data_IF_584524307400
#
_entry.id   IF_584524307400
#
_cell.length_a   1.000
_cell.length_b   1.000
_cell.length_c   1.000
_cell.angle_alpha   90.00
_cell.angle_beta   90.00
_cell.angle_gamma   90.00
#
_symmetry.space_group_name_H-M   'P 1'
#
loop_
_entity.id
_entity.type
_entity.pdbx_description
1 polymer ?
#
# COMPACT_ATOMS: atom_id res chain seq x y z
N UNK A 1 5.70 32.82 -46.84
CA UNK A 1 6.25 32.65 -45.33
C UNK A 1 5.57 32.29 -44.27
N UNK A 2 4.95 30.76 -43.85
CA UNK A 2 4.22 30.01 -42.92
C UNK A 2 4.92 29.24 -42.06
N UNK A 3 5.35 29.25 -41.02
CA UNK A 3 6.23 29.08 -40.19
C UNK A 3 6.07 29.51 -38.64
N UNK A 4 4.42 28.93 -38.23
CA UNK A 4 4.60 29.65 -36.43
C UNK A 4 3.09 29.22 -36.42
N UNK A 5 3.14 27.87 -36.78
CA UNK A 5 1.60 26.85 -36.57
C UNK A 5 2.25 25.55 -35.81
N UNK A 6 3.43 25.02 -35.44
CA UNK A 6 3.98 24.30 -34.55
C UNK A 6 3.94 24.20 -32.94
N UNK A 7 3.95 25.00 -32.71
CA UNK A 7 4.60 25.16 -30.85
C UNK A 7 3.30 24.86 -30.28
N UNK A 8 2.09 24.91 -30.37
CA UNK A 8 0.99 24.36 -29.51
C UNK A 8 0.38 23.07 -29.05
N UNK A 9 0.50 22.05 -30.01
CA UNK A 9 0.53 21.00 -29.87
C UNK A 9 1.55 19.94 -28.94
N UNK A 10 2.63 20.85 -28.27
CA UNK A 10 3.47 19.48 -27.39
C UNK A 10 3.28 20.06 -25.82
N UNK A 11 2.35 21.16 -25.55
CA UNK A 11 1.77 21.31 -24.62
C UNK A 11 0.84 20.59 -23.68
N UNK A 12 0.00 19.56 -24.53
CA UNK A 12 -1.14 19.13 -24.39
C UNK A 12 -0.93 17.68 -24.07
N UNK A 13 0.16 17.02 -24.10
CA UNK A 13 0.93 15.53 -23.86
C UNK A 13 1.66 15.51 -22.31
N UNK A 14 1.37 16.64 -21.70
CA UNK A 14 2.30 16.52 -20.03
C UNK A 14 1.28 16.28 -19.22
N UNK A 15 -0.01 16.54 -19.74
CA UNK A 15 -1.27 16.14 -18.08
C UNK A 15 -1.27 14.72 -18.13
N UNK A 16 -0.73 13.44 -17.70
CA UNK A 16 -1.19 12.51 -17.79
C UNK A 16 -1.57 12.64 -16.08
N UNK A 17 -2.42 12.54 -15.51
CA UNK A 17 -3.08 12.22 -14.35
C UNK A 17 -1.98 11.16 -13.65
N UNK A 18 -1.95 12.13 -12.24
CA UNK A 18 -1.08 10.87 -11.53
C UNK A 18 -1.62 10.44 -10.53
N UNK A 19 -2.37 9.26 -11.27
CA UNK A 19 -3.57 8.80 -10.65
C UNK A 19 -3.07 6.87 -10.18
N UNK A 20 -2.51 7.13 -8.51
CA UNK A 20 -2.35 5.68 -8.04
C UNK A 20 -3.33 4.66 -9.17
N UNK A 21 -2.61 3.53 -9.17
CA UNK A 21 -3.05 2.38 -9.58
C UNK A 21 -3.45 2.10 -8.43
N UNK A 22 -4.35 1.62 -8.02
CA UNK A 22 -5.23 0.47 -6.88
C UNK A 22 -5.63 -0.70 -7.42
N UNK A 23 -4.66 -1.95 -7.08
CA UNK A 23 -5.65 -3.46 -7.63
C UNK A 23 -5.71 -3.81 -6.04
N UNK A 24 -6.73 -4.87 -6.15
CA UNK A 24 -7.47 -5.49 -5.12
C UNK A 24 -6.81 -6.79 -5.53
N UNK A 25 -6.91 -7.33 -4.31
CA UNK A 25 -5.88 -8.59 -4.60
C UNK A 25 -6.63 -9.91 -3.05
N UNK A 26 -7.72 -10.52 -3.53
CA UNK A 26 -8.61 -11.16 -3.44
C UNK A 26 -7.44 -12.94 -2.70
N UNK A 27 -7.56 -13.09 -1.17
CA UNK A 27 -6.47 -13.97 -1.43
C UNK A 27 -7.96 -15.19 -0.27
N UNK A 28 -7.23 -16.18 0.33
CA UNK A 28 -8.15 -16.65 1.06
C UNK A 28 -8.82 -16.37 2.00
N UNK A 29 -7.76 -16.06 2.62
CA UNK A 29 -8.20 -15.04 4.47
C UNK A 29 -7.86 -13.92 4.73
N UNK A 30 -7.93 -12.91 3.53
CA UNK A 30 -7.34 -11.39 3.43
C UNK A 30 -7.61 -11.01 2.15
N UNK A 31 -7.40 -9.64 1.71
CA UNK A 31 -7.65 -8.78 0.65
C UNK A 31 -6.59 -7.54 0.38
N UNK A 32 -5.60 -8.16 -0.47
CA UNK A 32 -4.20 -7.25 -0.32
C UNK A 32 -4.41 -6.32 -1.38
N UNK A 33 -4.40 -5.01 -0.46
CA UNK A 33 -4.20 -3.89 -0.83
C UNK A 33 -3.14 -3.33 -2.07
N UNK A 34 -2.72 -3.37 -3.47
CA UNK A 34 -1.53 -3.06 -3.93
C UNK A 34 -1.89 -1.59 -4.56
N UNK A 35 -0.95 -0.92 -4.53
CA UNK A 35 -0.59 0.46 -4.83
C UNK A 35 0.29 0.59 -6.13
N UNK A 36 0.34 1.03 -6.91
CA UNK A 36 1.68 1.14 -8.26
C UNK A 36 2.28 -0.15 -8.29
N UNK A 37 1.75 -1.04 -7.97
CA UNK A 37 2.38 -2.75 -7.94
C UNK A 37 3.24 -2.75 -6.73
N UNK A 38 2.90 -2.04 -5.85
CA UNK A 38 3.77 -2.46 -4.42
C UNK A 38 2.29 -2.66 -4.00
N UNK A 39 2.80 -3.52 -2.72
CA UNK A 39 2.34 -3.82 -1.45
C UNK A 39 1.70 -2.61 -0.44
N UNK A 40 0.70 -2.01 -0.21
CA UNK A 40 0.46 -1.08 0.35
C UNK A 40 -0.52 -1.59 1.70
N UNK A 41 -1.06 -2.47 1.84
CA UNK A 41 -1.64 -3.27 3.38
C UNK A 41 -2.35 -4.74 2.26
N UNK A 42 -2.98 -5.60 3.80
CA UNK A 42 -3.81 -6.24 3.50
C UNK A 42 -4.86 -6.17 4.28
N UNK A 43 -6.14 -6.10 4.06
CA UNK A 43 -7.27 -6.72 5.12
C UNK A 43 -7.28 -7.93 5.58
N UNK A 44 -7.10 -7.83 6.96
CA UNK A 44 -6.93 -9.27 7.47
C UNK A 44 -8.50 -9.19 8.46
N UNK A 45 -9.33 -10.34 7.33
CA UNK A 45 -10.54 -10.74 8.25
C UNK A 45 -10.53 -11.45 8.99
N UNK A 46 -9.41 -12.60 9.06
CA UNK A 46 -8.99 -13.89 10.25
C UNK A 46 -8.48 -13.66 11.39
N UNK A 47 -8.50 -11.97 11.71
CA UNK A 47 -8.02 -11.79 13.05
C UNK A 47 -9.36 -12.02 14.04
N UNK A 48 -8.73 -11.78 15.24
CA UNK A 48 -10.11 -11.03 16.41
C UNK A 48 -10.97 -9.92 16.74
N UNK A 49 -10.10 -8.97 15.68
CA UNK A 49 -10.78 -7.51 15.20
C UNK A 49 -9.75 -7.68 13.99
N UNK A 50 -10.80 -7.44 13.11
CA UNK A 50 -10.76 -7.06 11.43
C UNK A 50 -9.03 -5.74 11.38
N UNK A 51 -8.04 -6.34 11.16
CA UNK A 51 -7.59 -5.47 10.87
C UNK A 51 -6.65 -4.69 9.56
N UNK A 52 -5.86 -4.08 9.57
CA UNK A 52 -4.77 -3.77 8.10
C UNK A 52 -3.29 -4.31 8.54
N UNK A 53 -2.66 -5.64 8.27
CA UNK A 53 -1.27 -6.12 7.84
C UNK A 53 -0.73 -6.05 6.68
N UNK A 54 0.79 -6.00 6.49
CA UNK A 54 1.33 -4.78 6.83
C UNK A 54 1.27 -4.02 6.18
N UNK A 55 1.41 -2.54 7.07
CA UNK A 55 0.99 -1.17 6.53
C UNK A 55 2.54 -0.99 6.06
N UNK A 56 2.66 -0.53 4.51
CA UNK A 56 3.90 -0.21 4.29
C UNK A 56 3.83 1.29 3.77
N UNK A 57 4.99 1.65 3.62
CA UNK A 57 5.47 3.33 3.53
C UNK A 57 5.47 2.90 1.72
N UNK A 58 5.00 4.34 1.05
CA UNK A 58 5.50 4.24 -0.09
C UNK A 58 7.35 3.96 -0.33
N UNK A 59 7.97 3.97 0.49
CA UNK A 59 9.68 3.52 0.31
C UNK A 59 9.93 2.06 0.99
N UNK A 60 8.61 1.33 1.11
CA UNK A 60 8.95 0.03 1.81
C UNK A 60 9.26 -0.44 2.93
N UNK A 61 9.39 0.71 4.24
CA UNK A 61 9.47 0.46 5.29
C UNK A 61 7.80 -0.08 5.92
N UNK A 62 7.99 -1.09 6.67
CA UNK A 62 6.89 -1.64 7.53
C UNK A 62 6.92 -0.90 8.78
N UNK A 63 5.48 -0.28 8.72
CA UNK A 63 5.03 0.78 9.91
C UNK A 63 4.37 0.10 10.68
N UNK A 64 3.90 -0.90 10.66
CA UNK A 64 2.90 -1.73 11.74
C UNK A 64 4.21 -2.85 12.26
N UNK A 65 4.07 -2.79 13.76
CA UNK A 65 4.36 -3.91 14.28
C UNK A 65 4.31 -5.53 14.17
N UNK A 66 5.11 -6.20 13.80
CA UNK A 66 5.08 -7.33 13.28
C UNK A 66 4.87 -8.70 14.31
N UNK A 67 4.44 -8.85 15.42
CA UNK A 67 3.88 -9.65 16.57
C UNK A 67 2.71 -9.13 16.46
N UNK A 68 1.51 -10.04 16.46
CA UNK A 68 1.82 -11.43 16.22
C UNK A 68 1.83 -12.18 15.02
N UNK A 69 1.98 -11.41 13.82
CA UNK A 69 1.89 -12.03 12.62
C UNK A 69 3.36 -12.54 12.42
N UNK A 70 4.06 -12.13 12.45
CA UNK A 70 5.72 -12.32 12.52
C UNK A 70 6.53 -12.77 14.28
N UNK A 71 6.91 -14.04 14.34
CA UNK A 71 7.37 -13.58 15.78
C UNK A 71 9.24 -13.44 15.42
N UNK A 72 9.79 -13.28 16.85
CA UNK A 72 11.04 -13.57 16.47
C UNK A 72 12.01 -12.07 15.75
N UNK A 73 11.30 -11.03 16.14
CA UNK A 73 11.96 -9.67 14.84
C UNK A 73 12.51 -8.80 16.47
N UNK A 74 13.78 -9.15 15.52
CA UNK A 74 14.76 -8.61 16.98
C UNK A 74 14.29 -6.85 16.60
N UNK A 75 14.52 -6.48 18.31
CA UNK A 75 13.68 -5.00 19.02
C UNK A 75 12.40 -5.08 19.27
N UNK A 76 11.55 -6.12 18.58
CA UNK A 76 9.96 -6.04 18.36
C UNK A 76 10.34 -6.53 20.03
N UNK A 77 9.11 -6.72 21.19
CA UNK A 77 8.40 -7.54 21.66
C UNK A 77 7.67 -8.26 21.58
N UNK A 78 7.77 -9.81 21.81
CA UNK A 78 6.72 -10.70 21.32
C UNK A 78 5.20 -11.02 22.80
N UNK A 79 4.61 -9.24 23.18
CA UNK A 79 3.83 -9.43 24.26
C UNK A 79 2.43 -9.25 23.66
N UNK A 80 1.40 -9.33 24.25
CA UNK A 80 0.07 -8.13 23.88
C UNK A 80 -0.43 -8.82 22.65
N UNK A 81 -0.73 -9.77 22.14
CA UNK A 81 -1.23 -10.24 20.76
C UNK A 81 -2.42 -9.76 20.20
N UNK A 82 -2.80 -8.95 21.25
CA UNK A 82 -4.32 -8.20 20.72
C UNK A 82 -3.77 -7.04 20.07
N UNK A 83 -2.79 -6.57 20.31
CA UNK A 83 -2.09 -5.03 19.85
C UNK A 83 -1.47 -5.69 18.04
N UNK A 84 -2.34 -5.96 17.32
CA UNK A 84 -2.08 -6.43 15.98
C UNK A 84 -2.52 -5.60 14.77
N UNK A 85 -1.60 -5.26 13.79
CA UNK A 85 -2.13 -4.53 13.26
C UNK A 85 -2.31 -2.97 13.01
N UNK A 86 -3.04 -2.45 11.66
CA UNK A 86 -3.84 -1.21 12.23
C UNK A 86 -5.54 -1.18 12.37
N UNK A 87 -6.06 -0.82 13.09
CA UNK A 87 -7.73 -1.14 13.10
C UNK A 87 -8.37 0.44 13.75
N UNK A 88 -9.59 0.54 13.27
CA UNK A 88 -10.70 1.43 14.61
C UNK A 88 -11.71 0.51 15.01
#
# INVERSE_FOLDING_TARGET
MPTTITALFAALALSLPLQAAIKLEQKKDRLGIVVDGKLFTEYRGDTRVPCLYPLMSPTGTHLTRRFPFENGVPGEASDHKHHAGFWF
#
